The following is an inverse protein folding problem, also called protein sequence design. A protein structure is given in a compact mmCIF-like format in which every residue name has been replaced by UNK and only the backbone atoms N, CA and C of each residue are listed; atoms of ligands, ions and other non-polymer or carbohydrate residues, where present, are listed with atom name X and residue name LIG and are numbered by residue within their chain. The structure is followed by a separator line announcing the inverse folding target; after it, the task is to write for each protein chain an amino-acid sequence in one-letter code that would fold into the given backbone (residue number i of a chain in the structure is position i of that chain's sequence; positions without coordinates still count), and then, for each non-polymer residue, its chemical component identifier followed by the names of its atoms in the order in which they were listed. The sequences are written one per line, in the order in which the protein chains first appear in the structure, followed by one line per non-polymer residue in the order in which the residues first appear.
data_IF_915552287834
#
_entry.id   IF_915552287834
#
_cell.length_a   1.000
_cell.length_b   1.000
_cell.length_c   1.000
_cell.angle_alpha   90.00
_cell.angle_beta   90.00
_cell.angle_gamma   90.00
#
_symmetry.space_group_name_H-M   'P 1'
#
loop_
_entity.id
_entity.type
_entity.pdbx_description
1 polymer ?
#
# COMPACT_ATOMS: atom_id res chain seq x y z
N UNK A 1 -40.78 -15.86 17.32
CA UNK A 1 -40.11 -14.65 16.81
C UNK A 1 -38.62 -14.24 16.76
N UNK A 2 -37.69 -14.22 17.64
CA UNK A 2 -36.52 -14.03 17.63
C UNK A 2 -35.70 -14.58 16.47
N UNK A 3 -35.63 -15.97 16.39
CA UNK A 3 -35.04 -16.71 15.36
C UNK A 3 -34.83 -16.12 13.62
N UNK A 4 -36.05 -15.79 13.37
CA UNK A 4 -36.97 -14.85 12.19
C UNK A 4 -35.04 -13.81 11.72
N UNK A 5 -35.24 -12.65 13.20
CA UNK A 5 -34.22 -11.93 12.94
C UNK A 5 -32.75 -12.23 13.11
N UNK A 6 -32.37 -13.30 13.75
CA UNK A 6 -30.61 -13.79 13.58
C UNK A 6 -30.46 -14.63 12.12
N UNK A 7 -31.23 -14.84 11.42
CA UNK A 7 -31.12 -15.31 9.76
C UNK A 7 -31.17 -14.41 9.06
N UNK A 8 -31.81 -13.37 9.32
CA UNK A 8 -32.01 -12.17 8.01
C UNK A 8 -30.16 -10.97 8.60
N UNK A 9 -29.92 -11.30 9.66
CA UNK A 9 -28.77 -10.72 9.93
C UNK A 9 -27.49 -11.58 9.53
N UNK A 10 -27.70 -12.95 9.72
CA UNK A 10 -26.61 -13.52 8.97
C UNK A 10 -26.25 -13.68 7.05
N UNK A 11 -27.54 -13.18 6.89
CA UNK A 11 -27.52 -13.08 5.52
C UNK A 11 -27.45 -11.72 5.15
N UNK A 12 -27.96 -10.67 5.56
CA UNK A 12 -27.08 -9.53 5.51
C UNK A 12 -25.45 -9.38 5.46
N UNK A 13 -25.15 -9.50 6.62
CA UNK A 13 -23.52 -10.06 6.99
C UNK A 13 -22.28 -10.78 6.23
N UNK A 14 -23.29 -12.02 5.26
CA UNK A 14 -22.78 -12.96 4.69
C UNK A 14 -22.58 -11.87 3.20
N UNK A 15 -23.59 -11.04 2.81
CA UNK A 15 -23.80 -9.88 1.54
C UNK A 15 -22.62 -8.83 1.71
N UNK A 16 -22.29 -8.60 3.53
CA UNK A 16 -21.51 -7.07 3.50
C UNK A 16 -20.12 -7.35 3.74
N UNK A 17 -20.24 -8.84 3.84
CA UNK A 17 -18.53 -9.04 4.21
C UNK A 17 -17.78 -9.30 2.64
N UNK A 18 -18.13 -9.65 1.82
CA UNK A 18 -17.45 -9.57 0.32
C UNK A 18 -17.46 -8.02 -0.05
N UNK A 19 -18.76 -7.43 0.15
CA UNK A 19 -19.17 -5.98 -0.60
C UNK A 19 -17.94 -4.72 0.11
N UNK A 20 -18.11 -5.49 1.21
CA UNK A 20 -16.65 -4.67 2.23
C UNK A 20 -15.18 -5.17 1.81
N UNK A 21 -15.03 -6.28 1.71
CA UNK A 21 -13.75 -6.54 0.59
C UNK A 21 -13.81 -6.04 -0.38
N UNK A 22 -14.77 -5.77 -1.61
CA UNK A 22 -14.17 -4.99 -2.23
C UNK A 22 -14.01 -3.94 -2.69
N UNK A 23 -14.71 -3.06 -1.60
CA UNK A 23 -14.30 -1.74 -1.09
C UNK A 23 -12.80 -1.31 -0.76
N UNK A 24 -12.87 -2.02 -0.09
CA UNK A 24 -11.21 -2.17 0.89
C UNK A 24 -10.14 -2.47 -0.06
N UNK A 25 -10.28 -2.99 -1.28
CA UNK A 25 -9.26 -3.73 -2.07
C UNK A 25 -9.39 -2.13 -3.24
N UNK A 26 -10.50 -1.69 -3.89
CA UNK A 26 -10.84 -0.57 -4.49
C UNK A 26 -9.77 0.65 -3.60
N UNK A 27 -10.50 0.89 -2.55
CA UNK A 27 -9.12 2.00 -1.98
C UNK A 27 -8.23 1.60 -1.51
N UNK A 28 -7.68 0.71 -1.83
CA UNK A 28 -6.22 0.41 -1.18
C UNK A 28 -5.29 0.69 -2.88
N UNK A 29 -6.15 -0.05 -3.88
CA UNK A 29 -5.46 0.05 -5.25
C UNK A 29 -5.60 1.64 -5.31
N UNK A 30 -6.32 2.64 -5.06
CA UNK A 30 -6.17 4.56 -5.61
C UNK A 30 -5.42 4.85 -4.53
N UNK A 31 -5.09 4.33 -3.29
CA UNK A 31 -3.89 4.66 -2.29
C UNK A 31 -2.90 4.41 -2.83
N UNK A 32 -2.37 3.86 -3.64
CA UNK A 32 -1.15 2.91 -4.38
C UNK A 32 -1.36 4.07 -5.52
N UNK A 33 -2.19 4.01 -6.21
CA UNK A 33 -1.81 4.66 -7.76
C UNK A 33 -1.54 6.42 -7.38
N UNK A 34 -2.67 6.56 -6.15
CA UNK A 34 -2.21 7.98 -6.09
C UNK A 34 -0.61 8.39 -5.52
N UNK A 35 -0.28 7.36 -4.63
CA UNK A 35 1.33 7.78 -4.20
C UNK A 35 1.97 7.36 -5.55
N UNK A 36 2.28 6.42 -6.32
CA UNK A 36 2.65 6.08 -7.66
C UNK A 36 2.64 7.47 -8.75
N UNK A 37 1.41 7.94 -8.65
CA UNK A 37 1.61 9.11 -9.17
C UNK A 37 2.48 10.42 -8.62
N UNK A 38 2.24 10.61 -7.32
CA UNK A 38 3.06 11.85 -6.43
C UNK A 38 4.31 11.40 -6.68
N UNK A 39 4.95 9.80 -6.99
CA UNK A 39 6.32 9.80 -6.58
C UNK A 39 6.73 10.26 -8.13
N UNK A 40 6.43 9.94 -9.47
CA UNK A 40 6.65 10.35 -10.29
C UNK A 40 6.53 11.97 -10.26
N UNK A 41 5.52 12.36 -10.06
CA UNK A 41 5.19 14.41 -10.49
C UNK A 41 5.94 15.00 -9.24
N UNK A 42 6.56 14.54 -8.26
CA UNK A 42 7.21 15.43 -7.38
C UNK A 42 8.58 15.70 -7.72
N UNK A 43 9.29 14.42 -8.40
CA UNK A 43 10.32 13.85 -9.39
C UNK A 43 10.84 13.70 -10.88
N UNK A 44 10.33 14.76 -11.62
CA UNK A 44 9.86 13.96 -12.93
C UNK A 44 11.32 14.14 -13.60
N UNK A 45 11.74 15.25 -13.18
CA UNK A 45 13.49 15.02 -13.92
C UNK A 45 14.58 14.00 -13.40
N UNK A 46 13.97 13.24 -12.46
CA UNK A 46 15.15 11.79 -12.07
C UNK A 46 15.01 10.92 -12.66
N UNK A 47 16.70 9.80 -12.59
CA UNK A 47 16.27 8.41 -13.39
C UNK A 47 16.70 8.27 -12.34
N UNK A 48 15.84 8.02 -11.04
CA UNK A 48 16.17 7.54 -10.34
C UNK A 48 14.57 6.89 -9.46
N UNK A 49 13.83 7.51 -10.70
CA UNK A 49 12.14 7.39 -10.36
C UNK A 49 11.47 6.22 -11.61
N UNK A 50 10.53 5.53 -11.32
CA UNK A 50 9.83 4.64 -11.13
C UNK A 50 8.49 4.99 -11.70
N UNK A 51 7.79 4.77 -12.51
CA UNK A 51 5.98 4.99 -12.51
C UNK A 51 5.09 4.25 -11.90
N UNK A 52 5.89 2.61 -11.58
CA UNK A 52 5.15 1.56 -10.85
C UNK A 52 5.83 1.20 -9.56
N UNK A 53 6.06 2.03 -9.07
CA UNK A 53 7.40 2.71 -7.50
C UNK A 53 6.32 3.76 -6.85
N UNK A 54 6.30 2.85 -5.83
CA UNK A 54 5.61 3.97 -4.37
C UNK A 54 6.66 4.89 -3.83
N UNK A 55 6.16 6.39 -3.27
CA UNK A 55 7.33 6.82 -2.75
C UNK A 55 8.27 6.05 -1.60
N UNK A 56 7.45 5.80 -0.84
CA UNK A 56 8.17 5.24 0.53
C UNK A 56 8.77 3.77 -0.14
N UNK A 57 8.85 3.09 -0.87
CA UNK A 57 9.64 1.81 -1.67
C UNK A 57 10.60 2.49 -1.96
N UNK A 58 10.73 3.45 -2.67
CA UNK A 58 11.61 4.58 -3.15
C UNK A 58 12.32 4.98 -2.03
N UNK A 59 11.90 5.30 -1.55
CA UNK A 59 12.77 6.39 -0.03
C UNK A 59 13.47 4.97 0.78
N UNK A 60 12.90 3.37 0.78
CA UNK A 60 13.77 2.04 1.06
C UNK A 60 14.90 1.62 0.62
N UNK A 61 14.42 1.59 -1.37
CA UNK A 61 15.55 1.39 -2.34
C UNK A 61 16.74 2.50 -1.72
N UNK A 62 16.08 4.24 -2.24
CA UNK A 62 17.53 4.97 -2.28
C UNK A 62 17.80 5.10 -0.62
N UNK A 63 17.67 4.58 0.20
CA UNK A 63 18.13 5.13 2.22
C UNK A 63 19.26 5.24 2.18
N UNK A 64 20.11 5.26 1.10
CA UNK A 64 21.82 5.23 1.19
C UNK A 64 21.82 6.74 0.66
N UNK A 65 20.91 7.34 -0.03
CA UNK A 65 21.85 8.56 -1.16
C UNK A 65 20.41 9.58 -0.42
N UNK A 66 21.11 10.75 -0.50
CA UNK A 66 20.38 12.51 -0.05
C UNK A 66 19.90 12.81 -1.68
N UNK A 67 18.47 12.94 -1.32
CA UNK A 67 17.59 13.68 0.31
C UNK A 67 16.98 12.13 0.47
N UNK A 68 16.95 11.23 -0.34
CA UNK A 68 15.75 10.47 0.55
C UNK A 68 16.07 9.38 1.47
N UNK A 69 17.35 9.81 2.14
CA UNK A 69 17.36 9.10 3.29
C UNK A 69 16.81 10.04 4.61
N UNK A 70 17.02 11.46 4.04
CA UNK A 70 16.00 12.20 4.69
C UNK A 70 14.00 11.85 4.67
N UNK A 71 13.56 12.16 3.41
CA UNK A 71 12.32 11.94 3.01
C UNK A 71 11.67 10.61 4.09
N UNK A 72 12.70 9.09 3.58
CA UNK A 72 12.64 7.93 4.18
C UNK A 72 12.20 8.14 6.01
N UNK A 73 12.74 9.08 6.40
CA UNK A 73 12.99 8.70 8.10
C UNK A 73 11.40 9.65 8.37
N UNK A 74 11.44 11.01 7.69
CA UNK A 74 9.80 11.44 7.64
C UNK A 74 8.72 10.38 7.84
N UNK A 75 8.70 9.82 6.18
CA UNK A 75 7.72 8.87 6.22
C UNK A 75 7.60 7.58 7.40
N UNK A 76 8.51 7.07 7.45
CA UNK A 76 8.73 5.99 8.60
C UNK A 76 8.24 6.71 10.26
N UNK A 77 8.72 7.91 10.37
CA UNK A 77 7.72 8.99 11.25
C UNK A 77 6.63 9.06 11.47
N UNK A 78 6.40 9.03 10.02
CA UNK A 78 4.74 9.45 9.58
C UNK A 78 3.82 8.17 10.05
N UNK A 79 4.16 6.83 9.38
CA UNK A 79 4.05 5.96 9.27
C UNK A 79 4.34 4.90 10.91
N UNK A 80 4.85 5.50 11.62
CA UNK A 80 5.45 4.93 13.08
C UNK A 80 3.99 3.67 13.64
N UNK A 81 2.98 4.78 13.42
CA UNK A 81 1.76 3.84 14.29
C UNK A 81 1.11 2.72 13.85
N UNK A 82 1.65 2.45 12.56
CA UNK A 82 1.26 0.99 11.83
C UNK A 82 1.61 0.21 11.79
N UNK A 83 2.86 -0.09 12.39
CA UNK A 83 3.74 -1.24 12.98
C UNK A 83 4.55 -0.75 14.39
N UNK A 84 4.87 0.45 14.70
CA UNK A 84 5.17 0.36 16.07
C UNK A 84 6.52 0.11 15.90
N UNK A 85 7.01 0.89 14.59
CA UNK A 85 8.82 0.20 14.01
C UNK A 85 9.21 1.66 12.68
N UNK A 86 10.28 1.93 12.83
CA UNK A 86 10.92 3.19 11.65
C UNK A 86 11.33 2.37 10.52
N UNK A 87 10.50 1.20 10.65
CA UNK A 87 10.92 0.44 8.69
C UNK A 87 10.19 0.09 7.59
N UNK A 88 9.11 1.15 7.72
CA UNK A 88 7.90 1.20 6.88
C UNK A 88 8.41 1.48 5.29
N UNK A 89 9.47 2.17 4.98
CA UNK A 89 10.23 2.38 3.55
C UNK A 89 10.81 1.31 3.24
N UNK A 90 11.59 0.77 4.23
CA UNK A 90 12.43 -0.57 4.15
C UNK A 90 11.44 -1.79 3.62
N UNK A 91 10.09 -2.35 4.10
CA UNK A 91 9.45 -3.19 3.80
C UNK A 91 8.63 -2.41 2.87
N UNK A 92 8.20 -1.00 2.44
CA UNK A 92 7.62 -1.02 1.24
C UNK A 92 8.11 -1.61 0.09
N UNK A 93 9.67 -0.96 -0.05
CA UNK A 93 10.44 -1.54 -0.98
C UNK A 93 10.60 -3.36 -0.83
N UNK A 94 10.56 -4.06 0.26
CA UNK A 94 10.65 -5.38 0.28
C UNK A 94 9.49 -6.10 -0.57
N UNK A 95 8.01 -4.79 -0.09
CA UNK A 95 6.73 -5.86 -1.08
C UNK A 95 6.62 -5.38 -2.60
N UNK A 96 7.34 -4.15 -2.91
CA UNK A 96 7.68 -3.93 -4.20
C UNK A 96 8.53 -4.88 -5.13
N UNK A 97 9.54 -5.26 -4.44
CA UNK A 97 9.95 -6.52 -4.93
C UNK A 97 9.39 -7.77 -5.34
N UNK A 98 8.06 -8.18 -4.75
CA UNK A 98 7.56 -9.15 -4.61
C UNK A 98 5.97 -9.00 -5.63
N UNK A 99 6.16 -7.29 -6.17
CA UNK A 99 5.26 -7.21 -6.87
C UNK A 99 3.36 -7.28 -6.20
N UNK A 100 3.34 -6.99 -5.10
CA UNK A 100 2.35 -7.58 -4.14
C UNK A 100 1.29 -6.22 -4.56
N UNK A 101 1.35 -5.01 -5.08
CA UNK A 101 0.25 -4.65 -5.38
C UNK A 101 -0.31 -4.70 -6.83
N UNK A 102 0.48 -5.42 -7.45
CA UNK A 102 -0.01 -6.46 -8.95
C UNK A 102 -1.22 -7.25 -9.23
N UNK A 103 -2.05 -7.43 -9.96
CA UNK A 103 -2.78 -8.65 -10.50
C UNK A 103 -1.71 -10.21 -9.86
N UNK A 104 -3.08 -10.69 -8.93
CA UNK A 104 -1.85 -12.40 -8.73
C UNK A 104 -1.42 -12.68 -9.75
N UNK A 105 -1.70 -12.48 -10.78
CA UNK A 105 -1.18 -13.48 -12.22
C UNK A 105 -0.08 -12.46 -12.77
N UNK A 106 0.35 -11.36 -12.56
CA UNK A 106 1.88 -10.60 -12.46
C UNK A 106 2.35 -10.85 -11.34
N UNK A 107 1.94 -11.17 -10.53
CA UNK A 107 3.24 -11.65 -9.19
C UNK A 107 4.38 -12.23 -9.23
N UNK A 108 5.55 -12.08 -9.03
CA UNK A 108 6.59 -13.36 -9.23
C UNK A 108 6.32 -14.35 -8.28
N UNK A 109 6.53 -15.36 -8.61
CA UNK A 109 6.39 -16.91 -7.29
C UNK A 109 7.65 -16.18 -6.73
N UNK A 110 7.22 -16.88 -5.34
CA UNK A 110 8.27 -16.56 -3.81
C UNK A 110 8.83 -18.26 -4.50
#
# INVERSE_FOLDING_TARGET
MFKMTRQKLKLVRAKLDPLFKILLHGLTQMFIAFDQLLNVWLFPFSWNTWADETFSSRCGRLQHRYPYKIFGFIVDLLFYFQNNDLEHCRRAYEKEKTRYHFPPDMREPK
#
